data_IF_000572296166
#
_entry.id   IF_000572296166
#
_cell.length_a   1.000
_cell.length_b   1.000
_cell.length_c   1.000
_cell.angle_alpha   90.00
_cell.angle_beta   90.00
_cell.angle_gamma   90.00
#
_symmetry.space_group_name_H-M   'P 1'
#
loop_
_entity.id
_entity.type
_entity.pdbx_description
1 polymer ?
#
# COMPACT_ATOMS: atom_id res chain seq x y z
N UNK A 1 -7.36 20.28 1.55
CA UNK A 1 -6.99 19.83 2.97
C UNK A 1 -5.58 19.26 2.61
N UNK A 2 -5.15 18.52 1.58
CA UNK A 2 -3.89 17.75 0.72
C UNK A 2 -3.43 18.38 0.01
N UNK A 3 -2.58 19.65 -0.04
CA UNK A 3 -1.63 20.42 -0.82
C UNK A 3 -0.40 19.95 -1.00
N UNK A 4 -0.07 18.70 0.11
CA UNK A 4 1.33 17.83 -0.12
C UNK A 4 1.10 17.00 -1.36
N UNK A 5 -0.33 16.63 -1.63
CA UNK A 5 0.09 15.29 -2.43
C UNK A 5 0.23 15.58 -3.72
N UNK A 6 -0.20 16.97 -4.34
CA UNK A 6 -0.56 18.11 -6.00
C UNK A 6 0.85 17.73 -6.34
N UNK A 7 2.15 17.74 -5.86
CA UNK A 7 3.35 18.00 -6.76
C UNK A 7 3.46 15.91 -7.31
N UNK A 8 2.98 14.93 -6.32
CA UNK A 8 3.14 13.76 -6.53
C UNK A 8 2.84 13.50 -8.15
N UNK A 9 3.55 12.70 -8.74
CA UNK A 9 2.37 12.33 -10.39
C UNK A 9 2.28 11.12 -10.01
N UNK A 10 0.63 10.70 -10.69
CA UNK A 10 0.20 9.90 -11.24
C UNK A 10 1.17 8.66 -11.31
N UNK A 11 1.77 8.46 -12.65
CA UNK A 11 2.72 8.07 -13.13
C UNK A 11 3.40 6.97 -11.87
N UNK A 12 3.99 7.52 -11.70
CA UNK A 12 5.06 6.84 -10.67
C UNK A 12 4.52 6.45 -9.73
N UNK A 13 3.52 7.09 -9.32
CA UNK A 13 2.70 6.36 -7.62
C UNK A 13 2.06 5.19 -7.98
N UNK A 14 1.10 5.30 -9.00
CA UNK A 14 0.92 3.90 -9.43
C UNK A 14 1.72 2.79 -9.83
N UNK A 15 2.90 3.36 -10.78
CA UNK A 15 4.05 2.10 -10.18
C UNK A 15 4.54 1.52 -9.43
N UNK A 16 4.31 2.36 -8.19
CA UNK A 16 5.21 1.71 -7.00
C UNK A 16 4.29 1.53 -5.98
N UNK A 17 3.11 2.05 -6.06
CA UNK A 17 1.40 1.48 -5.26
C UNK A 17 1.75 -0.29 -6.14
N UNK A 18 1.50 -0.49 -7.55
CA UNK A 18 1.49 -1.91 -7.73
C UNK A 18 2.52 -2.60 -7.65
N UNK A 19 3.63 -2.34 -7.61
CA UNK A 19 4.89 -2.59 -7.75
C UNK A 19 5.04 -3.04 -5.70
N UNK A 20 4.61 -2.64 -5.21
CA UNK A 20 5.03 -2.66 -3.91
C UNK A 20 3.26 -3.76 -3.01
N UNK A 21 2.72 -3.42 -3.58
CA UNK A 21 1.45 -4.64 -3.78
C UNK A 21 2.05 -5.97 -4.25
N UNK A 22 2.68 -6.51 -5.15
CA UNK A 22 2.95 -7.38 -5.63
C UNK A 22 4.35 -8.07 -5.04
N UNK A 23 5.16 -6.95 -4.75
CA UNK A 23 6.19 -7.42 -3.56
C UNK A 23 6.32 -8.57 -2.38
N UNK A 24 7.42 -9.10 -2.32
CA UNK A 24 8.28 -9.87 -3.34
C UNK A 24 7.66 -10.64 -4.34
N UNK A 25 7.51 -10.69 -5.79
CA UNK A 25 6.91 -11.43 -6.74
C UNK A 25 6.69 -13.22 -6.19
N UNK A 26 7.85 -13.40 -5.89
CA UNK A 26 8.04 -15.13 -5.22
C UNK A 26 8.79 -15.17 -3.73
N UNK A 27 8.35 -16.06 -3.09
CA UNK A 27 7.33 -17.05 -3.65
C UNK A 27 5.97 -16.58 -3.27
N UNK A 28 5.28 -15.58 -2.46
CA UNK A 28 4.45 -15.02 -2.18
C UNK A 28 4.55 -13.58 -2.03
N UNK A 29 3.43 -12.52 -2.61
CA UNK A 29 3.44 -11.26 -2.10
C UNK A 29 3.30 -10.77 -1.00
N UNK A 30 4.14 -10.26 0.20
CA UNK A 30 3.37 -9.86 1.61
C UNK A 30 2.63 -9.27 1.81
N UNK A 31 1.55 -8.70 1.36
CA UNK A 31 -0.05 -8.05 1.19
C UNK A 31 -0.40 -9.47 1.21
N UNK A 32 -0.63 -10.16 0.43
CA UNK A 32 -1.29 -11.37 0.28
C UNK A 32 -1.10 -12.21 1.51
N UNK A 33 -0.09 -12.64 2.33
CA UNK A 33 0.96 -13.38 3.06
C UNK A 33 0.38 -12.92 4.26
N UNK A 34 0.07 -11.71 4.65
CA UNK A 34 0.00 -10.87 5.60
C UNK A 34 -1.67 -10.57 5.69
N UNK A 35 -2.04 -10.58 4.63
CA UNK A 35 -3.80 -11.10 4.76
C UNK A 35 -4.47 -12.18 5.25
N UNK A 36 -3.62 -13.22 4.39
CA UNK A 36 -4.13 -14.76 4.93
C UNK A 36 -3.34 -14.82 6.87
N UNK A 37 -2.52 -14.28 6.75
CA UNK A 37 -2.32 -14.61 8.63
C UNK A 37 -2.99 -13.58 9.45
N UNK A 38 -4.00 -12.12 8.73
CA UNK A 38 -5.03 -11.66 9.74
C UNK A 38 -6.22 -11.91 9.23
N UNK A 39 -6.26 -12.72 8.10
CA UNK A 39 -8.15 -14.05 8.38
C UNK A 39 -7.57 -14.79 9.06
N UNK A 40 -6.94 -15.25 9.29
CA UNK A 40 -6.46 -16.52 10.20
C UNK A 40 -5.78 -16.63 12.41
N UNK A 41 -5.98 -15.38 12.01
CA UNK A 41 -5.79 -14.78 13.70
C UNK A 41 -4.26 -14.81 13.55
N UNK A 42 -3.36 -14.97 12.53
CA UNK A 42 -1.67 -15.07 13.37
C UNK A 42 -1.01 -14.02 13.17
N UNK A 43 -1.30 -13.13 12.72
CA UNK A 43 -0.77 -11.73 12.18
C UNK A 43 -0.24 -11.05 13.58
N UNK A 44 0.61 -11.80 14.66
CA UNK A 44 0.59 -11.44 16.10
C UNK A 44 2.38 -10.46 16.02
N UNK A 45 2.71 -10.85 15.17
CA UNK A 45 4.72 -10.06 15.10
C UNK A 45 4.22 -8.64 14.71
N UNK A 46 4.81 -7.98 15.53
CA UNK A 46 4.70 -5.94 14.88
C UNK A 46 5.38 -6.20 13.88
N UNK A 47 6.58 -7.27 13.66
CA UNK A 47 7.22 -6.63 12.09
C UNK A 47 6.21 -6.77 10.80
N UNK A 48 5.74 -8.08 11.12
CA UNK A 48 4.36 -8.57 9.92
C UNK A 48 3.46 -7.53 9.51
N UNK A 49 3.06 -6.90 10.78
CA UNK A 49 1.57 -5.82 11.27
C UNK A 49 2.94 -4.73 10.18
N UNK A 50 3.75 -4.61 10.65
CA UNK A 50 4.95 -3.00 10.49
C UNK A 50 4.96 -3.35 8.58
N UNK A 51 4.96 -4.94 8.19
CA UNK A 51 5.49 -5.20 6.75
C UNK A 51 4.19 -5.02 6.12
N UNK A 52 2.96 -5.06 6.44
CA UNK A 52 1.41 -5.04 5.62
C UNK A 52 1.41 -3.22 5.37
N UNK A 53 1.76 -2.71 6.62
CA UNK A 53 1.37 -1.11 6.68
C UNK A 53 2.35 -0.66 5.72
N UNK A 54 3.54 -0.79 5.88
CA UNK A 54 4.74 -0.61 4.72
C UNK A 54 4.38 -0.80 3.09
N UNK A 55 3.82 -2.09 2.84
CA UNK A 55 3.61 -2.69 1.41
C UNK A 55 2.51 -1.94 1.13
N UNK A 56 1.75 -1.31 1.93
CA UNK A 56 0.09 -0.71 1.72
C UNK A 56 0.62 0.83 1.69
N UNK A 57 0.60 1.49 1.95
CA UNK A 57 1.34 2.81 2.46
C UNK A 57 1.33 3.59 1.05
N UNK A 58 2.14 2.96 -0.15
CA UNK A 58 1.68 3.78 -1.64
C UNK A 58 0.54 3.31 -1.97
N UNK A 59 -0.13 2.36 -1.93
CA UNK A 59 -1.74 2.66 -1.99
C UNK A 59 -2.30 3.27 -1.29
N UNK A 60 -2.69 3.07 -0.32
CA UNK A 60 -2.94 4.46 0.81
C UNK A 60 -3.16 5.86 0.08
N UNK A 61 -1.51 6.15 -0.03
CA UNK A 61 -1.32 7.71 -0.74
C UNK A 61 -2.02 8.19 -2.07
N UNK A 62 -1.79 6.90 -2.82
CA UNK A 62 -2.73 7.12 -4.27
C UNK A 62 -4.25 7.01 -4.27
N UNK A 63 -4.88 6.34 -3.03
CA UNK A 63 -6.03 6.26 -2.95
C UNK A 63 -6.49 8.05 -2.58
N UNK A 64 -5.72 8.76 -1.57
CA UNK A 64 -5.97 9.47 -0.96
C UNK A 64 -5.61 11.03 -1.72
N UNK A 65 -4.76 10.87 -3.10
CA UNK A 65 -4.48 11.84 -3.86
C UNK A 65 -5.36 11.81 -4.96
N UNK A 66 -6.48 10.33 -5.01
CA UNK A 66 -7.21 10.01 -6.20
C UNK A 66 -8.75 11.33 -5.70
N UNK A 67 -9.02 10.18 -4.13
CA UNK A 67 -10.44 10.96 -3.64
C UNK A 67 -9.76 12.95 -3.66
N UNK A 68 -9.02 12.85 -3.03
CA UNK A 68 -8.72 14.99 -3.47
C UNK A 68 -8.77 15.59 -4.99
N UNK A 69 -8.40 14.43 -5.80
CA UNK A 69 -8.42 14.74 -7.51
C UNK A 69 -10.07 15.01 -7.69
N UNK A 70 -10.73 14.18 -7.17
CA UNK A 70 -12.40 14.55 -7.62
C UNK A 70 -13.12 14.96 -6.59
N UNK A 71 -12.34 16.15 -5.79
CA UNK A 71 -12.83 17.38 -4.95
C UNK A 71 -12.22 18.54 -5.63
N UNK A 72 -11.51 18.40 -6.82
CA UNK A 72 -10.83 19.51 -7.38
C UNK A 72 -11.55 20.06 -8.48
#
# INVERSE_FOLDING_TARGET
>A
MLKLLDPIPYLPLILLAVFMLLAPFRPMPHVLEKLIMLKNGTLTRPLDIFDLFFHLAPSAILLLKWIRGMQS
#
